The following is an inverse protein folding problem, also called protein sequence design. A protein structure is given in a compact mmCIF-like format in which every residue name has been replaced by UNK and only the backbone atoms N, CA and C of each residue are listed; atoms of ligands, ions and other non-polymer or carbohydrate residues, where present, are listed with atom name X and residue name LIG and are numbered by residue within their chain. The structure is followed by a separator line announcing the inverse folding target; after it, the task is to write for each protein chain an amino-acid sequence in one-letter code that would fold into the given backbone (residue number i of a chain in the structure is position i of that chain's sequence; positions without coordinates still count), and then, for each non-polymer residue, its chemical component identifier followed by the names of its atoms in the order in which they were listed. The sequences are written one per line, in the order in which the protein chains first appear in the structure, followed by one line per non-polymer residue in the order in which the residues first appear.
data_IF_367005977353
#
_entry.id   IF_367005977353
#
_cell.length_a   1.000
_cell.length_b   1.000
_cell.length_c   1.000
_cell.angle_alpha   90.00
_cell.angle_beta   90.00
_cell.angle_gamma   90.00
#
_symmetry.space_group_name_H-M   'P 1'
#
loop_
_entity.id
_entity.type
_entity.pdbx_description
1 polymer ?
#
# COMPACT_ATOMS: atom_id res chain seq x y z
N UNK A 1 -10.39 9.50 20.29
CA UNK A 1 -11.37 9.38 19.99
C UNK A 1 -11.59 8.94 19.11
N UNK A 2 -12.02 7.46 18.42
CA UNK A 2 -12.06 6.95 16.94
C UNK A 2 -14.10 6.93 17.76
N UNK A 3 -14.29 7.34 16.45
CA UNK A 3 -15.86 7.11 15.69
C UNK A 3 -16.14 6.19 14.30
N UNK A 4 -17.44 6.03 14.29
CA UNK A 4 -18.32 4.85 13.10
C UNK A 4 -19.12 6.08 12.83
N UNK A 5 -19.46 6.71 11.70
CA UNK A 5 -20.39 7.44 11.63
C UNK A 5 -21.59 6.09 10.31
N UNK A 6 -22.67 6.08 11.24
CA UNK A 6 -23.76 5.73 10.24
C UNK A 6 -24.95 6.45 10.44
N UNK A 7 -25.23 6.62 8.95
CA UNK A 7 -26.38 7.10 8.40
C UNK A 7 -28.10 6.73 9.32
N UNK A 8 -28.45 7.56 9.87
CA UNK A 8 -29.85 7.22 11.21
C UNK A 8 -31.14 6.44 10.07
N UNK A 9 -31.15 6.77 8.66
CA UNK A 9 -32.07 6.28 7.62
C UNK A 9 -31.64 4.34 7.35
N UNK A 10 -30.42 4.08 7.76
CA UNK A 10 -29.53 2.85 7.24
C UNK A 10 -29.92 1.74 8.35
N UNK A 11 -30.55 1.96 9.57
CA UNK A 11 -30.22 0.57 10.41
C UNK A 11 -32.36 0.45 9.44
N UNK A 12 -32.87 1.07 9.12
CA UNK A 12 -34.30 0.57 8.83
C UNK A 12 -34.28 -0.02 7.45
N UNK A 13 -33.48 -0.16 6.54
CA UNK A 13 -33.34 -0.49 5.36
C UNK A 13 -33.30 -2.12 5.38
N UNK A 14 -34.01 -2.78 4.55
CA UNK A 14 -33.24 -4.68 4.78
C UNK A 14 -32.15 -4.59 3.97
N UNK A 15 -31.38 -3.63 3.36
CA UNK A 15 -30.06 -4.15 3.23
C UNK A 15 -28.63 -3.92 3.89
N UNK A 16 -29.13 -3.01 5.04
CA UNK A 16 -28.26 -2.78 5.66
C UNK A 16 -27.75 -4.09 7.08
N UNK A 17 -28.20 -5.18 7.20
CA UNK A 17 -27.81 -6.12 7.19
C UNK A 17 -26.57 -6.74 6.67
N UNK A 18 -26.33 -6.84 5.39
CA UNK A 18 -25.38 -6.79 4.49
C UNK A 18 -23.83 -5.80 4.72
N UNK A 19 -24.32 -4.53 4.83
CA UNK A 19 -23.26 -3.65 5.58
C UNK A 19 -22.38 -3.71 7.26
N UNK A 20 -23.22 -4.44 7.72
CA UNK A 20 -22.56 -5.18 9.36
C UNK A 20 -21.26 -5.83 8.88
N UNK A 21 -20.92 -7.00 8.44
CA UNK A 21 -19.85 -6.95 8.15
C UNK A 21 -18.86 -6.35 8.58
N UNK A 22 -18.98 -4.84 7.65
CA UNK A 22 -17.55 -3.77 7.53
C UNK A 22 -17.78 -3.10 7.93
N UNK A 23 -18.87 -2.48 8.36
CA UNK A 23 -18.84 -2.18 9.97
C UNK A 23 -18.04 -2.64 11.44
N UNK A 24 -18.56 -3.71 11.67
CA UNK A 24 -17.95 -5.11 12.50
C UNK A 24 -16.42 -4.82 12.27
N UNK A 25 -16.03 -4.74 10.92
CA UNK A 25 -14.31 -4.66 11.03
C UNK A 25 -13.75 -3.95 10.91
N UNK A 26 -14.20 -2.58 10.58
CA UNK A 26 -14.33 -1.05 10.91
C UNK A 26 -13.54 -0.99 12.17
N UNK A 27 -15.01 -0.98 12.70
CA UNK A 27 -14.38 -0.49 14.49
C UNK A 27 -13.66 -1.64 14.77
N UNK A 28 -13.61 -2.96 14.92
CA UNK A 28 -12.51 -3.66 15.73
C UNK A 28 -11.45 -2.98 15.43
N UNK A 29 -10.78 -2.41 13.93
CA UNK A 29 -9.61 -2.14 13.71
C UNK A 29 -9.30 -0.96 14.32
N UNK A 30 -10.45 0.00 14.35
CA UNK A 30 -10.37 1.45 15.05
C UNK A 30 -9.72 1.37 16.26
N UNK A 31 -10.11 0.45 17.20
CA UNK A 31 -10.03 0.35 18.39
C UNK A 31 -8.75 -0.57 18.40
N UNK A 32 -8.11 -0.95 17.32
CA UNK A 32 -6.71 -1.65 17.74
C UNK A 32 -6.36 -3.21 17.57
N UNK A 33 -7.85 -3.49 17.37
CA UNK A 33 -8.18 -4.76 16.60
C UNK A 33 -7.30 -6.15 15.39
N UNK A 34 -6.86 -6.62 15.01
CA UNK A 34 -6.71 -7.06 14.11
C UNK A 34 -7.60 -8.38 13.47
N UNK A 35 -8.42 -7.64 12.44
CA UNK A 35 -9.79 -8.55 11.57
C UNK A 35 -9.17 -9.81 10.99
N UNK A 36 -8.22 -9.52 10.06
CA UNK A 36 -7.28 -11.03 9.59
C UNK A 36 -6.03 -10.48 9.30
N UNK A 37 -4.96 -10.92 8.90
CA UNK A 37 -3.30 -11.03 8.62
C UNK A 37 -3.01 -11.54 7.85
N UNK A 38 -2.00 -11.47 7.11
CA UNK A 38 -1.67 -11.79 6.07
C UNK A 38 -0.65 -13.50 6.18
N UNK A 39 -1.07 -15.08 6.43
CA UNK A 39 -0.06 -15.87 6.52
C UNK A 39 1.20 -16.11 6.07
N UNK A 40 2.42 -15.50 6.64
CA UNK A 40 3.80 -15.78 5.82
C UNK A 40 3.89 -17.24 6.04
N UNK A 41 4.85 -17.77 5.25
CA UNK A 41 5.50 -19.37 5.38
C UNK A 41 6.97 -18.61 5.82
N UNK A 42 7.79 -17.52 5.52
CA UNK A 42 9.08 -17.12 5.76
C UNK A 42 8.88 -16.03 6.74
N UNK A 43 9.80 -16.23 7.52
CA UNK A 43 9.98 -15.24 8.44
C UNK A 43 10.69 -14.22 7.57
N UNK A 44 11.32 -13.05 7.11
CA UNK A 44 11.80 -12.44 5.97
C UNK A 44 11.71 -11.24 7.11
N UNK A 45 12.22 -10.24 7.81
CA UNK A 45 11.93 -9.18 8.68
C UNK A 45 12.18 -8.19 7.78
N UNK A 46 11.25 -7.75 6.65
CA UNK A 46 11.02 -6.74 6.60
C UNK A 46 10.36 -5.55 6.69
N UNK A 47 10.76 -4.59 5.86
CA UNK A 47 9.91 -3.23 6.78
C UNK A 47 9.25 -2.64 5.19
N UNK A 48 8.10 -2.91 5.16
CA UNK A 48 7.07 -2.38 4.40
C UNK A 48 6.47 -0.96 4.26
N UNK A 49 7.04 0.14 3.45
CA UNK A 49 6.30 1.36 3.29
C UNK A 49 5.32 2.00 2.24
N UNK A 50 4.19 2.02 2.86
CA UNK A 50 3.37 2.85 1.85
C UNK A 50 3.43 4.20 2.04
N UNK A 51 3.20 4.50 0.37
CA UNK A 51 3.01 5.59 0.15
C UNK A 51 2.14 6.17 -1.49
N UNK A 52 0.95 6.81 -0.86
CA UNK A 52 -0.11 6.83 -1.29
C UNK A 52 -0.18 8.31 -1.60
N UNK A 53 -1.04 9.47 -2.42
CA UNK A 53 -1.17 10.76 -2.94
C UNK A 53 -2.60 11.04 -2.94
N UNK A 54 -3.41 12.10 -2.97
CA UNK A 54 -4.91 12.66 -2.89
C UNK A 54 -4.21 14.09 -3.82
N UNK A 55 -4.84 14.45 -4.91
CA UNK A 55 -4.88 16.01 -5.18
C UNK A 55 -6.21 16.34 -5.14
N UNK A 56 -6.00 17.51 -4.01
CA UNK A 56 -7.46 18.06 -3.94
C UNK A 56 -8.06 18.87 -5.04
N UNK A 57 -9.07 18.76 -5.92
CA UNK A 57 -9.23 19.78 -7.41
C UNK A 57 -9.51 21.29 -6.86
N UNK A 58 -10.09 21.17 -5.49
CA UNK A 58 -10.56 22.72 -4.60
C UNK A 58 -9.82 23.64 -4.49
N UNK A 59 -8.42 23.53 -4.44
CA UNK A 59 -7.44 23.97 -4.03
C UNK A 59 -6.07 23.88 -4.58
N UNK A 60 -6.38 22.71 -5.54
CA UNK A 60 -4.85 22.44 -6.55
C UNK A 60 -3.96 21.57 -5.95
N UNK A 61 -4.01 21.99 -4.33
CA UNK A 61 -2.67 21.45 -3.78
C UNK A 61 -2.95 19.75 -3.35
N UNK A 62 -1.49 18.81 -3.81
CA UNK A 62 -1.43 17.29 -3.28
C UNK A 62 -1.14 16.90 -1.97
N UNK A 63 -1.65 16.45 -1.16
CA UNK A 63 -1.31 15.45 -0.06
C UNK A 63 -0.64 14.75 -0.35
N UNK A 64 0.62 14.28 0.20
CA UNK A 64 0.87 12.42 0.32
C UNK A 64 0.86 11.74 1.73
N UNK A 65 -0.15 11.03 1.84
CA UNK A 65 0.42 10.03 2.60
C UNK A 65 1.12 9.30 3.36
N UNK A 66 1.60 9.22 4.28
CA UNK A 66 2.87 7.41 4.14
C UNK A 66 2.42 6.68 5.07
N UNK A 67 1.76 5.87 5.00
CA UNK A 67 1.95 4.52 5.62
C UNK A 67 2.68 3.88 5.96
N UNK A 68 3.24 3.80 7.43
CA UNK A 68 4.55 3.21 8.01
C UNK A 68 4.60 2.38 8.49
N UNK A 69 5.50 0.80 8.26
CA UNK A 69 6.13 0.10 8.92
C UNK A 69 4.59 -1.26 9.04
N UNK A 70 4.45 -1.60 7.76
CA UNK A 70 3.90 -3.17 7.55
C UNK A 70 4.90 -3.57 7.68
N UNK A 71 4.68 -4.74 8.54
CA UNK A 71 5.70 -5.88 8.63
C UNK A 71 4.96 -7.02 7.53
N UNK A 72 5.44 -8.40 7.54
CA UNK A 72 5.10 -9.20 6.43
C UNK A 72 3.62 -9.54 6.71
N UNK A 73 2.78 -9.30 7.46
CA UNK A 73 1.95 -10.00 8.07
C UNK A 73 0.82 -8.87 7.93
N UNK A 74 1.39 -8.16 7.73
CA UNK A 74 0.24 -6.84 6.75
C UNK A 74 0.03 -5.96 8.78
N UNK A 75 0.52 -5.53 9.19
CA UNK A 75 0.16 -5.02 10.72
C UNK A 75 0.41 -3.61 10.54
N UNK A 76 -0.13 -3.25 10.93
CA UNK A 76 0.25 -1.74 10.72
C UNK A 76 0.76 -1.30 12.61
N UNK A 77 1.97 -0.25 11.81
CA UNK A 77 2.25 0.67 13.00
C UNK A 77 1.87 2.29 13.18
N UNK A 78 2.23 2.44 11.84
CA UNK A 78 1.73 4.53 12.21
C UNK A 78 1.98 5.25 11.19
N UNK A 79 1.39 6.02 10.97
CA UNK A 79 1.64 7.09 9.36
C UNK A 79 1.58 8.65 9.32
N UNK A 80 2.18 8.96 8.70
CA UNK A 80 1.79 10.95 8.83
C UNK A 80 1.51 11.52 6.88
N UNK A 81 1.24 12.51 7.37
CA UNK A 81 1.04 13.35 5.62
C UNK A 81 1.42 14.46 5.99
N UNK A 82 1.95 14.89 4.66
CA UNK A 82 3.03 16.21 4.15
C UNK A 82 2.73 16.79 2.76
N UNK A 83 2.93 17.73 2.17
CA UNK A 83 2.18 18.13 0.59
C UNK A 83 4.00 17.61 0.17
N UNK A 84 3.19 17.41 -1.35
CA UNK A 84 3.97 16.59 -2.24
C UNK A 84 5.73 17.52 -2.82
N UNK A 85 5.74 18.33 -2.48
CA UNK A 85 7.13 19.13 -2.56
C UNK A 85 8.45 18.85 -1.15
N UNK A 86 7.45 18.60 -0.04
CA UNK A 86 8.78 18.09 0.64
C UNK A 86 9.41 16.58 0.80
N UNK A 87 9.90 16.38 0.22
CA UNK A 87 10.96 15.10 0.06
C UNK A 87 11.59 14.83 1.28
N UNK A 88 11.97 16.02 2.04
CA UNK A 88 13.00 15.60 3.03
C UNK A 88 12.16 15.43 4.35
N UNK A 89 10.93 16.14 5.17
CA UNK A 89 9.61 15.06 5.58
C UNK A 89 9.48 13.70 4.79
N UNK A 90 9.11 12.93 4.06
CA UNK A 90 9.26 11.74 3.77
C UNK A 90 10.54 10.67 4.23
N UNK A 91 11.57 11.44 3.68
CA UNK A 91 13.22 11.01 4.38
C UNK A 91 13.16 10.80 5.95
N UNK A 92 12.52 11.62 6.40
CA UNK A 92 12.25 12.31 7.72
C UNK A 92 11.50 10.96 8.62
N UNK A 93 10.98 10.97 7.71
CA UNK A 93 9.44 9.84 8.38
C UNK A 93 9.71 8.41 8.03
N UNK A 94 10.60 7.91 6.97
CA UNK A 94 11.03 6.53 6.25
C UNK A 94 11.93 6.23 8.12
N UNK A 95 12.89 7.34 8.10
CA UNK A 95 13.86 7.33 8.88
C UNK A 95 13.34 7.31 10.94
N UNK A 96 12.08 7.50 10.80
CA UNK A 96 11.18 7.24 11.93
C UNK A 96 10.89 6.18 12.26
N UNK A 97 10.25 5.54 10.93
CA UNK A 97 9.78 4.06 10.80
C UNK A 97 10.46 2.99 11.26
N UNK A 98 11.70 3.40 10.27
CA UNK A 98 12.71 2.32 10.73
C UNK A 98 13.21 2.28 12.24
N UNK A 99 13.42 3.41 12.92
CA UNK A 99 13.43 3.54 14.32
C UNK A 99 12.61 2.68 15.40
N UNK A 100 11.45 3.07 14.84
CA UNK A 100 10.54 2.30 15.87
C UNK A 100 10.57 1.03 15.76
N UNK A 101 10.38 0.06 14.11
CA UNK A 101 10.45 -1.13 13.61
C UNK A 101 12.06 -1.67 14.20
N UNK A 102 13.10 -1.15 13.96
CA UNK A 102 13.83 -1.68 14.95
C UNK A 102 14.19 -2.46 16.54
N UNK A 103 13.43 -1.16 16.98
CA UNK A 103 13.21 -1.10 18.87
C UNK A 103 12.17 -2.61 18.79
N UNK A 104 10.90 -2.74 18.12
CA UNK A 104 10.29 -3.87 17.82
C UNK A 104 10.57 -4.78 17.36
N UNK A 105 11.48 -4.98 16.14
CA UNK A 105 11.37 -6.40 15.84
C UNK A 105 12.62 -6.28 14.87
N UNK A 106 13.74 -5.63 15.64
CA UNK A 106 15.10 -5.92 15.73
C UNK A 106 15.43 -5.66 14.08
N UNK A 107 17.14 -5.09 13.65
CA UNK A 107 17.10 -5.02 12.12
C UNK A 107 16.66 -5.56 10.96
N UNK A 108 16.09 -4.76 9.71
CA UNK A 108 15.38 -5.41 9.13
C UNK A 108 16.28 -6.30 7.91
N UNK A 109 15.57 -6.78 7.17
CA UNK A 109 16.55 -7.58 6.39
C UNK A 109 16.49 -7.29 4.99
N UNK A 110 15.33 -6.31 4.78
CA UNK A 110 15.32 -5.29 3.29
C UNK A 110 14.32 -4.08 3.76
N UNK A 111 14.22 -2.80 3.11
CA UNK A 111 13.34 -2.27 2.64
C UNK A 111 12.75 -2.31 1.41
N UNK A 112 11.30 -2.17 1.39
CA UNK A 112 10.44 -2.58 0.26
C UNK A 112 9.61 -1.05 0.44
N UNK A 113 9.31 -0.08 -0.45
CA UNK A 113 8.48 1.19 -0.64
C UNK A 113 7.35 0.72 -1.64
N UNK A 114 6.49 0.76 -1.67
CA UNK A 114 5.11 0.92 -2.29
C UNK A 114 4.65 2.63 -2.39
N UNK A 115 5.00 3.00 -4.11
CA UNK A 115 5.01 3.90 -4.08
C UNK A 115 4.19 4.38 -5.35
N UNK A 116 3.11 5.38 -5.04
CA UNK A 116 2.59 5.36 -6.30
C UNK A 116 2.41 5.96 -7.48
N UNK A 117 3.77 6.71 -7.54
CA UNK A 117 4.56 7.45 -9.08
C UNK A 117 5.68 6.44 -9.27
N UNK A 118 6.10 6.77 -10.25
CA UNK A 118 7.63 6.55 -10.51
C UNK A 118 8.51 8.02 -9.87
N UNK A 119 9.50 7.13 -8.91
CA UNK A 119 10.11 7.46 -8.08
C UNK A 119 11.14 8.05 -8.38
N UNK A 120 12.10 9.24 -8.83
CA UNK A 120 13.10 10.14 -9.28
C UNK A 120 14.35 9.49 -8.94
N UNK A 121 15.43 9.55 -9.68
CA UNK A 121 16.60 8.91 -8.95
C UNK A 121 17.33 9.47 -7.93
N UNK A 122 16.85 11.16 -7.75
CA UNK A 122 17.48 11.73 -6.67
C UNK A 122 16.91 11.68 -5.53
N UNK A 123 15.53 10.81 -5.77
CA UNK A 123 15.18 10.61 -4.48
C UNK A 123 15.04 9.33 -3.64
N UNK A 124 15.13 8.42 -4.93
CA UNK A 124 15.58 7.16 -4.57
C UNK A 124 17.20 7.41 -3.88
N UNK A 125 18.18 8.09 -4.67
CA UNK A 125 19.24 8.29 -3.79
C UNK A 125 19.31 8.62 -2.24
N UNK A 126 18.69 9.76 -1.92
CA UNK A 126 18.21 10.54 -0.36
C UNK A 126 18.04 9.15 0.28
N UNK A 127 16.93 8.34 -0.11
CA UNK A 127 16.61 7.37 1.14
C UNK A 127 17.78 6.78 1.29
N UNK A 128 18.53 5.63 0.18
CA UNK A 128 19.53 4.44 0.88
C UNK A 128 20.81 5.17 0.90
N UNK A 129 21.44 6.89 0.73
CA UNK A 129 22.03 8.09 2.24
C UNK A 129 21.57 8.16 3.41
N UNK A 130 20.37 8.14 2.83
CA UNK A 130 19.78 8.17 4.78
C UNK A 130 20.05 6.86 5.18
N UNK A 131 19.70 5.38 4.63
CA UNK A 131 19.79 4.24 5.11
C UNK A 131 21.78 3.84 5.27
N UNK A 132 22.20 4.24 4.60
CA UNK A 132 23.90 4.32 4.75
C UNK A 132 24.02 5.13 6.13
N UNK A 133 23.73 6.34 6.35
CA UNK A 133 24.11 7.13 7.74
C UNK A 133 23.73 6.61 8.58
N UNK A 134 22.82 6.07 8.89
CA UNK A 134 21.80 4.66 9.59
C UNK A 134 23.06 4.07 10.00
N UNK A 135 23.67 3.20 9.35
CA UNK A 135 24.41 2.22 9.71
C UNK A 135 23.47 0.61 8.78
N UNK A 136 22.66 1.20 8.06
CA UNK A 136 22.33 -0.03 7.52
C UNK A 136 22.19 -0.44 5.95
N UNK A 137 23.45 -1.22 5.93
CA UNK A 137 23.78 -1.93 4.13
C UNK A 137 22.83 -3.08 4.03
N UNK A 138 21.74 -2.49 3.68
CA UNK A 138 20.65 -3.76 3.06
C UNK A 138 19.99 -3.00 1.89
N UNK A 139 18.86 -4.24 0.95
CA UNK A 139 18.65 -3.78 -0.39
C UNK A 139 17.30 -3.14 -0.34
N UNK A 140 17.09 -1.86 -0.94
CA UNK A 140 15.74 -1.29 -1.01
C UNK A 140 14.99 -1.52 -2.31
N UNK A 141 13.89 -1.79 -2.19
CA UNK A 141 13.17 -2.23 -3.26
C UNK A 141 11.63 -1.17 -3.57
N UNK A 142 11.89 -0.60 -4.80
CA UNK A 142 11.00 0.17 -4.96
C UNK A 142 9.68 -0.04 -6.17
N UNK A 143 8.67 -0.48 -5.30
CA UNK A 143 7.78 -0.63 -6.09
C UNK A 143 6.56 0.59 -6.54
N UNK A 144 7.09 0.73 -7.89
CA UNK A 144 5.53 1.92 -8.29
C UNK A 144 4.47 1.27 -8.67
N UNK A 145 3.63 1.42 -8.19
CA UNK A 145 1.94 1.28 -8.29
C UNK A 145 1.04 2.16 -8.58
N UNK A 146 1.25 1.81 -10.29
CA UNK A 146 0.21 3.24 -11.10
C UNK A 146 -1.22 2.32 -11.73
N UNK A 147 -2.18 2.87 -11.04
CA UNK A 147 -3.69 2.88 -11.56
C UNK A 147 -3.81 3.16 -12.66
N UNK A 148 -3.52 4.58 -13.09
CA UNK A 148 -3.76 4.66 -14.13
C UNK A 148 -3.25 4.95 -15.77
N UNK A 149 -1.62 4.05 -15.51
CA UNK A 149 -1.32 4.12 -16.74
C UNK A 149 -1.76 2.14 -17.12
N UNK A 150 -2.50 1.73 -16.52
CA UNK A 150 -3.04 0.57 -16.49
C UNK A 150 -4.32 0.40 -17.71
N UNK A 151 -4.65 1.84 -17.65
CA UNK A 151 -5.98 1.86 -18.50
C UNK A 151 -5.83 1.60 -20.11
N UNK A 152 -4.88 1.30 -20.56
CA UNK A 152 -4.63 1.11 -22.01
C UNK A 152 -4.10 -0.13 -22.20
N UNK A 153 -4.03 -1.00 -21.42
CA UNK A 153 -3.74 -2.38 -21.02
C UNK A 153 -5.32 -3.27 -20.99
N UNK A 154 -5.38 -4.01 -21.97
CA UNK A 154 -6.76 -4.71 -22.00
C UNK A 154 -6.65 -6.37 -21.94
N UNK A 155 -6.59 -7.27 -20.49
CA UNK A 155 -6.42 -8.73 -21.02
C UNK A 155 -7.49 -9.66 -20.72
N UNK A 156 -7.67 -10.36 -21.83
CA UNK A 156 -8.90 -11.66 -21.81
C UNK A 156 -8.59 -12.77 -21.25
N UNK A 157 -9.34 -13.68 -20.68
CA UNK A 157 -9.12 -15.13 -20.54
C UNK A 157 -9.67 -15.88 -21.61
N UNK A 158 -9.04 -16.60 -22.39
CA UNK A 158 -10.41 -16.67 -23.79
C UNK A 158 -11.03 -18.56 -23.13
N UNK A 159 -10.48 -19.20 -21.63
CA UNK A 159 -10.81 -19.95 -21.35
C UNK A 159 -12.17 -19.61 -20.27
N UNK A 160 -12.24 -18.18 -20.40
CA UNK A 160 -13.11 -17.88 -19.22
C UNK A 160 -14.74 -17.47 -19.76
N UNK A 161 -15.92 -17.46 -19.77
CA UNK A 161 -17.39 -17.01 -20.83
C UNK A 161 -17.32 -15.89 -20.18
N UNK A 162 -16.76 -14.99 -19.25
CA UNK A 162 -16.74 -13.62 -19.22
C UNK A 162 -15.25 -12.74 -19.31
N UNK A 163 -14.23 -13.68 -20.14
CA UNK A 163 -13.37 -13.05 -20.73
C UNK A 163 -12.54 -12.29 -19.66
N UNK A 164 -12.61 -12.74 -18.33
CA UNK A 164 -11.88 -11.82 -16.81
C UNK A 164 -10.91 -12.69 -16.92
N UNK A 165 -9.32 -12.31 -16.74
CA UNK A 165 -8.30 -13.12 -16.31
C UNK A 165 -8.61 -13.22 -15.15
N UNK A 166 -7.87 -14.35 -14.16
CA UNK A 166 -8.08 -14.53 -12.67
C UNK A 166 -7.37 -13.80 -11.92
N UNK A 167 -8.23 -13.58 -10.88
CA UNK A 167 -7.47 -12.77 -9.76
C UNK A 167 -5.93 -13.33 -9.73
N UNK A 168 -5.11 -12.39 -9.05
CA UNK A 168 -3.82 -12.53 -8.63
C UNK A 168 -2.83 -13.08 -10.25
N UNK A 169 -3.26 -13.02 -11.45
CA UNK A 169 -3.00 -12.59 -12.83
C UNK A 169 -1.61 -12.02 -12.56
N UNK A 170 -0.43 -12.35 -13.36
CA UNK A 170 0.57 -11.69 -13.42
C UNK A 170 1.07 -11.73 -15.14
N UNK A 171 0.82 -10.79 -15.68
CA UNK A 171 1.47 -10.34 -17.21
C UNK A 171 2.86 -9.63 -17.20
N UNK A 172 4.25 -9.98 -17.71
CA UNK A 172 5.28 -9.45 -17.57
C UNK A 172 5.45 -8.54 -19.19
N UNK A 173 5.46 -7.55 -18.86
CA UNK A 173 5.70 -6.56 -20.16
C UNK A 173 7.36 -6.16 -20.32
N UNK A 174 7.91 -6.20 -19.89
CA UNK A 174 9.18 -5.82 -19.75
C UNK A 174 10.34 -6.41 -18.58
N UNK A 175 11.33 -5.80 -18.91
CA UNK A 175 12.32 -6.40 -17.48
C UNK A 175 11.84 -6.39 -16.14
N UNK A 176 11.38 -4.96 -15.85
CA UNK A 176 10.99 -5.02 -14.29
C UNK A 176 9.56 -4.08 -14.60
N UNK A 177 8.72 -4.47 -15.27
CA UNK A 177 7.13 -3.74 -15.29
C UNK A 177 6.59 -5.07 -15.72
N UNK A 178 5.03 -4.76 -15.28
CA UNK A 178 4.19 -6.03 -14.63
C UNK A 178 3.27 -5.17 -14.91
N UNK A 179 2.02 -6.23 -15.25
CA UNK A 179 0.38 -6.02 -14.81
C UNK A 179 0.12 -7.07 -14.34
N UNK A 180 -0.49 -6.48 -13.12
CA UNK A 180 -1.49 -7.11 -11.90
C UNK A 180 -2.75 -7.52 -12.13
N UNK A 181 -3.61 -8.12 -12.41
CA UNK A 181 -4.96 -8.55 -12.71
C UNK A 181 -5.42 -8.66 -11.24
N UNK A 182 -5.96 -7.53 -10.63
CA UNK A 182 -6.27 -8.18 -8.79
C UNK A 182 -7.95 -7.57 -8.83
N UNK A 183 -8.70 -7.94 -9.59
CA UNK A 183 -9.95 -8.13 -9.49
C UNK A 183 -10.53 -9.07 -8.56
N UNK A 184 -11.96 -9.36 -8.42
CA UNK A 184 -12.90 -10.28 -7.70
C UNK A 184 -12.66 -11.92 -8.33
N UNK A 185 -12.41 -11.96 -9.15
CA UNK A 185 -12.71 -13.35 -9.74
C UNK A 185 -11.60 -14.21 -9.71
N UNK A 186 -12.22 -15.22 -8.30
CA UNK A 186 -11.95 -16.94 -8.13
C UNK A 186 -12.37 -18.02 -9.42
N UNK A 187 -13.06 -18.28 -8.62
CA UNK A 187 -13.17 -19.83 -9.09
C UNK A 187 -14.90 -19.64 -9.97
N UNK A 188 -15.23 -18.69 -9.78
CA UNK A 188 -16.73 -18.65 -10.67
C UNK A 188 -17.23 -17.88 -11.23
N UNK A 189 -17.99 -17.76 -12.69
CA UNK A 189 -18.23 -16.33 -12.95
C UNK A 189 -19.62 -15.73 -12.33
N UNK A 190 -19.21 -14.10 -12.20
CA UNK A 190 -19.83 -13.37 -11.57
C UNK A 190 -19.73 -11.74 -12.07
N UNK A 191 -20.66 -10.81 -10.84
CA UNK A 191 -20.11 -9.85 -11.57
C UNK A 191 -18.78 -9.22 -11.23
N UNK A 192 -17.91 -8.74 -12.01
CA UNK A 192 -16.22 -8.39 -11.73
C UNK A 192 -15.97 -6.83 -11.73
N UNK A 193 -15.37 -6.57 -10.46
CA UNK A 193 -14.85 -5.62 -10.17
C UNK A 193 -13.63 -5.37 -10.41
N UNK A 194 -12.97 -4.39 -10.98
CA UNK A 194 -11.79 -3.50 -11.51
C UNK A 194 -11.25 -4.17 -12.94
N UNK A 195 -11.87 -4.10 -13.57
CA UNK A 195 -11.63 -4.55 -15.20
C UNK A 195 -10.35 -4.18 -15.32
N UNK A 196 -9.78 -3.63 -15.20
CA UNK A 196 -8.39 -3.22 -15.59
C UNK A 196 -7.21 -3.32 -14.45
N UNK A 197 -6.06 -3.54 -14.89
CA UNK A 197 -4.92 -4.24 -14.11
C UNK A 197 -4.25 -3.14 -13.70
N UNK A 198 -3.50 -3.36 -12.41
CA UNK A 198 -2.52 -2.43 -11.94
C UNK A 198 -1.05 -2.81 -12.76
N UNK A 199 -0.82 -1.69 -13.12
CA UNK A 199 0.83 -1.77 -14.05
C UNK A 199 1.86 -1.19 -12.88
N UNK A 200 2.50 -1.87 -12.29
CA UNK A 200 4.12 -2.50 -11.26
C UNK A 200 5.26 -1.80 -12.16
N UNK A 201 6.04 -1.28 -11.67
CA UNK A 201 7.25 -1.27 -12.06
C UNK A 201 8.10 -1.14 -10.86
N UNK A 202 9.14 -2.18 -11.16
CA UNK A 202 10.26 -2.81 -9.68
C UNK A 202 11.63 -2.02 -10.02
N UNK A 203 12.11 -1.24 -8.94
CA UNK A 203 13.44 -0.90 -8.82
C UNK A 203 14.40 -1.47 -7.94
N UNK A 204 15.05 -2.30 -7.84
CA UNK A 204 16.11 -2.74 -6.77
C UNK A 204 17.48 -1.35 -6.77
N UNK A 205 17.23 -0.88 -5.32
CA UNK A 205 18.13 -0.03 -5.13
C UNK A 205 19.02 -0.47 -4.22
N UNK A 206 20.53 -0.02 -3.77
CA UNK A 206 21.68 -0.41 -3.22
C UNK A 206 22.49 0.20 -3.11
N UNK A 207 23.05 0.53 -1.66
CA UNK A 207 24.03 1.38 -1.62
C UNK A 207 24.82 0.28 -0.90
N UNK A 208 26.40 0.83 -1.70
CA UNK A 208 27.58 0.16 -1.34
C UNK A 208 27.85 -1.12 -1.92
N UNK A 209 26.45 -1.93 -3.05
CA UNK A 209 26.75 -3.23 -3.37
C UNK A 209 27.77 -3.48 -4.25
N UNK A 210 28.43 -4.81 -5.15
CA UNK A 210 28.82 -4.82 -6.18
C UNK A 210 27.75 -4.77 -7.34
N UNK A 211 27.81 -4.61 -8.28
CA UNK A 211 27.52 -4.39 -9.40
C UNK A 211 25.74 -5.71 -9.86
N UNK A 212 26.83 -6.50 -9.66
CA UNK A 212 25.62 -7.87 -9.75
C UNK A 212 24.53 -7.77 -8.98
N UNK A 213 24.31 -7.56 -7.37
CA UNK A 213 23.27 -6.80 -6.49
C UNK A 213 22.55 -5.66 -6.82
N UNK A 214 22.77 -5.37 -7.74
CA UNK A 214 21.74 -3.90 -8.31
C UNK A 214 20.41 -4.77 -9.38
N UNK A 215 20.52 -5.97 -9.67
CA UNK A 215 19.99 -5.95 -10.31
C UNK A 215 19.05 -6.86 -9.36
N UNK A 216 17.70 -6.59 -10.13
CA UNK A 216 16.39 -7.43 -9.85
C UNK A 216 16.03 -8.50 -10.46
N UNK A 217 16.17 -10.07 -9.49
CA UNK A 217 16.24 -11.14 -10.17
C UNK A 217 14.70 -11.62 -10.31
N UNK A 218 14.38 -12.43 -10.89
CA UNK A 218 12.93 -13.01 -11.31
C UNK A 218 12.35 -13.47 -10.21
N UNK A 219 12.96 -13.93 -9.01
CA UNK A 219 12.47 -14.90 -7.91
C UNK A 219 11.96 -13.45 -6.99
N UNK A 220 12.81 -12.56 -6.92
CA UNK A 220 12.90 -11.22 -5.93
C UNK A 220 11.53 -10.55 -6.24
N UNK A 221 11.69 -10.31 -7.90
CA UNK A 221 10.33 -9.50 -8.09
C UNK A 221 8.94 -10.35 -8.23
N UNK A 222 9.10 -11.74 -8.20
CA UNK A 222 7.84 -12.74 -8.34
C UNK A 222 7.17 -12.47 -6.85
N UNK A 223 8.29 -12.10 -5.59
CA UNK A 223 8.06 -12.06 -4.29
C UNK A 223 7.50 -10.97 -3.88
N UNK A 224 7.93 -9.83 -4.26
CA UNK A 224 7.48 -8.31 -4.26
C UNK A 224 6.24 -8.62 -5.32
N UNK A 225 5.76 -9.06 -6.37
CA UNK A 225 4.21 -8.65 -7.03
C UNK A 225 3.16 -9.82 -6.20
N UNK A 226 4.07 -11.15 -5.36
CA UNK A 226 2.63 -11.71 -4.56
C UNK A 226 2.67 -10.57 -3.65
N UNK A 227 3.54 -10.11 -2.64
CA UNK A 227 3.43 -9.23 -1.71
C UNK A 227 2.14 -8.13 -1.99
N UNK A 228 2.19 -7.25 -3.35
CA UNK A 228 1.31 -6.46 -3.84
C UNK A 228 0.11 -6.81 -3.73
N UNK A 229 -0.17 -8.35 -4.75
CA UNK A 229 -1.49 -8.69 -4.33
C UNK A 229 -2.31 -9.09 -3.38
N UNK A 230 -0.88 -9.58 -2.38
CA UNK A 230 -1.82 -10.42 -0.32
C UNK A 230 -1.76 -9.08 -0.25
N UNK A 231 -1.48 -7.99 -0.43
CA UNK A 231 -1.33 -6.30 0.23
C UNK A 231 -3.16 -5.70 -0.12
N UNK A 232 -3.25 -6.33 -1.44
CA UNK A 232 -4.91 -5.55 -1.51
C UNK A 232 -6.18 -6.99 -1.19
N UNK A 233 -5.48 -7.49 -0.55
CA UNK A 233 -6.76 -8.44 0.48
C UNK A 233 -6.71 -7.81 2.11
N UNK A 234 -5.71 -6.96 2.39
CA UNK A 234 -5.89 -6.94 3.49
C UNK A 234 -6.97 -5.27 4.18
N UNK A 235 -7.90 -5.19 3.19
CA UNK A 235 -8.78 -3.55 3.47
C UNK A 235 -9.43 -4.04 4.45
N UNK A 236 -9.62 -3.61 5.55
CA UNK A 236 -10.35 -3.62 6.81
C UNK A 236 -11.62 -2.67 7.00
N UNK A 237 -11.66 -1.86 6.13
CA UNK A 237 -13.15 -1.06 5.80
C UNK A 237 -13.89 -1.74 5.48
N UNK A 238 -13.53 -3.18 4.44
CA UNK A 238 -14.82 -3.70 3.53
C UNK A 238 -14.18 -5.34 3.69
N UNK A 239 -14.78 -6.20 3.83
CA UNK A 239 -14.90 -7.49 3.21
C UNK A 239 -14.70 -7.54 1.92
N UNK A 240 -15.18 -6.58 0.80
CA UNK A 240 -14.50 -6.51 -0.32
C UNK A 240 -13.18 -6.26 -0.59
N UNK A 241 -12.29 -7.18 -1.71
CA UNK A 241 -11.56 -7.04 -2.67
C UNK A 241 -11.26 -5.37 -2.78
N UNK A 242 -9.98 -5.15 -3.06
CA UNK A 242 -9.35 -4.06 -3.42
C UNK A 242 -8.43 -4.14 -4.97
N UNK A 243 -8.37 -3.55 -5.68
CA UNK A 243 -7.45 -3.32 -6.71
C UNK A 243 -6.03 -2.66 -6.10
N UNK A 244 -6.03 -2.50 -5.41
CA UNK A 244 -5.14 -1.67 -5.01
C UNK A 244 -4.60 -1.83 -3.63
N UNK A 245 -3.20 -2.25 -3.39
CA UNK A 245 -2.78 -2.90 -1.60
C UNK A 245 -3.05 -1.71 -0.69
N UNK A 246 -3.04 -1.88 0.37
CA UNK A 246 -3.37 -0.77 1.62
C UNK A 246 -2.23 0.06 1.45
N UNK A 247 -1.21 -0.30 1.28
CA UNK A 247 0.22 0.40 1.28
C UNK A 247 0.27 1.63 0.80
N UNK A 248 -0.87 1.50 -0.71
CA UNK A 248 -1.55 2.77 -1.13
C UNK A 248 -2.99 3.34 -0.74
N UNK A 249 -3.50 2.59 -0.91
CA UNK A 249 -4.92 2.59 -0.31
C UNK A 249 -4.92 3.62 1.22
N UNK A 250 -4.10 3.33 1.95
CA UNK A 250 -4.22 3.60 3.46
C UNK A 250 -4.09 4.86 3.42
N UNK A 251 -2.54 5.36 2.47
CA UNK A 251 -2.56 6.92 2.73
C UNK A 251 -3.13 7.59 1.99
N UNK A 252 -3.64 7.28 0.92
CA UNK A 252 -4.71 8.09 -0.19
C UNK A 252 -5.78 8.65 0.43
N UNK A 253 -6.02 7.53 1.61
CA UNK A 253 -7.61 7.79 2.44
C UNK A 253 -7.52 9.17 3.45
N UNK A 254 -5.99 8.72 4.03
CA UNK A 254 -5.46 10.19 4.65
C UNK A 254 -5.35 11.06 4.33
N UNK A 255 -4.48 11.32 2.86
CA UNK A 255 -3.90 12.46 2.32
C UNK A 255 -5.78 13.21 1.80
N UNK A 256 -6.83 12.71 2.07
CA UNK A 256 -7.80 12.68 1.49
C UNK A 256 -8.52 13.96 2.65
N UNK A 257 -8.40 13.09 3.49
CA UNK A 257 -8.98 13.89 4.90
C UNK A 257 -7.84 15.05 5.49
N UNK A 258 -7.01 14.76 5.27
CA UNK A 258 -6.06 16.05 6.01
C UNK A 258 -6.37 17.61 6.06
N UNK A 259 -6.88 17.79 4.77
CA UNK A 259 -7.27 19.18 4.37
C UNK A 259 -8.56 19.65 5.10
N UNK A 260 -8.90 18.81 6.07
CA UNK A 260 -10.11 19.22 6.99
C UNK A 260 -9.98 19.30 8.02
N UNK A 261 -8.55 18.90 8.69
CA UNK A 261 -8.16 19.12 9.72
C UNK A 261 -7.41 20.66 9.95
N UNK A 262 -7.87 21.43 11.51
CA UNK A 262 -7.16 22.23 11.86
C UNK A 262 -5.98 22.40 11.00
N UNK A 263 -5.29 23.71 10.89
CA UNK A 263 -3.97 23.77 10.24
C UNK A 263 -3.65 22.38 9.10
N UNK A 264 -4.13 21.82 8.61
CA UNK A 264 -3.97 20.70 7.52
C UNK A 264 -2.71 19.42 8.18
N UNK A 265 -2.58 19.77 9.28
CA UNK A 265 -1.72 18.66 10.10
C UNK A 265 -2.72 17.45 10.64
N UNK A 266 -2.25 16.44 10.97
CA UNK A 266 -2.32 15.12 11.53
C UNK A 266 -2.64 15.28 13.10
N UNK A 267 -3.23 15.32 13.84
CA UNK A 267 -3.34 15.37 15.18
C UNK A 267 -2.69 13.57 15.50
N UNK A 268 -1.89 14.17 16.88
CA UNK A 268 -0.95 12.66 17.29
C UNK A 268 -1.49 11.46 17.53
N UNK A 269 -3.02 11.86 17.99
CA UNK A 269 -3.78 10.29 18.04
C UNK A 269 -3.98 9.85 16.40
N UNK A 270 -4.04 10.53 15.70
CA UNK A 270 -4.29 9.93 14.45
C UNK A 270 -3.38 9.45 13.37
N UNK A 271 -2.36 9.64 14.18
CA UNK A 271 -0.55 8.35 13.38
C UNK A 271 -0.84 7.33 13.71
N UNK A 272 -1.17 6.88 15.00
CA UNK A 272 -1.22 5.50 15.62
C UNK A 272 -2.25 4.82 15.35
N UNK A 273 -3.43 4.85 14.79
CA UNK A 273 -4.49 4.31 14.87
C UNK A 273 -5.43 4.47 13.48
N UNK A 274 -6.21 3.41 13.40
CA UNK A 274 -6.78 3.47 11.42
C UNK A 274 -8.62 3.94 11.73
N UNK A 275 -8.43 5.47 12.58
CA UNK A 275 -9.20 6.09 12.46
C UNK A 275 -10.26 6.23 11.43
N UNK A 276 -9.54 6.24 10.17
CA UNK A 276 -10.32 6.45 8.55
C UNK A 276 -10.87 5.59 7.86
N UNK A 277 -10.86 4.14 8.79
CA UNK A 277 -11.62 3.11 8.15
C UNK A 277 -13.22 3.25 8.45
#
# INVERSE_FOLDING_TARGET
VTSQAIYNENPGKNAFQFHLPNIKTAILAKIGGIPWQLQTRKKSNDVIIGVGAFKSEKIGKRYIGSAFCFNNEGVFQNFDCYRDDDLDSLVGDIRKALGHFVIESGNPDRVIIHYYKTMKERDSAKITDMLYKLGFSIPVYIVTINKTEASDYVGFDTEDPGLMPKSGTIVRLSYNEFLLYNNARYDKPGRYDFLFPVKLKLKKVYNNAAPEDKELRMDEARALLNQVYKFSRMYWKSVKQQNLPITIKYPEMVAEIVPHFRKEELPAFGKTNLWFL
#
